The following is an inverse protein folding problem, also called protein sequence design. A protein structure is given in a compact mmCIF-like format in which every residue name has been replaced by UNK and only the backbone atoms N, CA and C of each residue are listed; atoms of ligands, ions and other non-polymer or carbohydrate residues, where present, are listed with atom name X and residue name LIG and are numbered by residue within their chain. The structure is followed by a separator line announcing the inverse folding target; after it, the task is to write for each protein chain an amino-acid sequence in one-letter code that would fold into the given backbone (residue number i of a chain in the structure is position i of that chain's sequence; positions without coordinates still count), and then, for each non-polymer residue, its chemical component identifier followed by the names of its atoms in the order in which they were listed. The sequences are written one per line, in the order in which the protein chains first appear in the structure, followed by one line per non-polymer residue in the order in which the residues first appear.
data_IF_981131312906
#
_entry.id   IF_981131312906
#
_cell.length_a   1.000
_cell.length_b   1.000
_cell.length_c   1.000
_cell.angle_alpha   90.00
_cell.angle_beta   90.00
_cell.angle_gamma   90.00
#
_symmetry.space_group_name_H-M   'P 1'
#
loop_
_entity.id
_entity.type
_entity.pdbx_description
1 polymer ?
#
# COMPACT_ATOMS: atom_id res chain seq x y z
N UNK A 1 12.03 5.43 2.43
CA UNK A 1 10.73 4.62 3.41
C UNK A 1 11.25 4.24 4.69
N UNK A 2 12.26 3.82 5.23
CA UNK A 2 12.47 3.57 6.52
C UNK A 2 13.15 4.61 7.01
N UNK A 3 13.82 5.73 6.92
CA UNK A 3 14.14 6.75 7.35
C UNK A 3 12.85 7.52 7.93
N UNK A 4 12.32 7.40 7.17
CA UNK A 4 10.34 8.38 7.24
C UNK A 4 9.61 7.62 8.58
N UNK A 5 9.70 5.92 8.17
CA UNK A 5 9.35 5.61 9.15
C UNK A 5 9.59 5.45 10.49
N UNK A 6 11.19 5.58 10.95
CA UNK A 6 11.58 5.89 11.73
C UNK A 6 11.35 7.12 12.68
N UNK A 7 11.53 8.18 11.42
CA UNK A 7 11.08 9.62 12.10
C UNK A 7 9.74 9.88 12.89
N UNK A 8 8.86 9.15 11.66
CA UNK A 8 7.35 8.79 12.10
C UNK A 8 6.83 7.71 13.51
N UNK A 9 7.89 7.08 14.15
CA UNK A 9 7.83 5.97 15.50
C UNK A 9 7.30 4.95 14.61
N UNK A 10 6.86 4.47 13.17
CA UNK A 10 5.89 3.30 12.61
C UNK A 10 6.79 2.58 12.20
N UNK A 11 7.88 2.49 12.45
CA UNK A 11 9.30 1.80 11.96
C UNK A 11 9.00 0.07 12.18
N UNK A 12 9.05 -0.63 11.32
CA UNK A 12 8.36 -1.76 11.36
C UNK A 12 9.49 -3.33 11.74
N UNK A 13 11.11 -2.91 11.48
CA UNK A 13 12.33 -3.56 12.21
C UNK A 13 13.28 -2.14 12.31
N UNK A 14 14.43 -2.62 13.37
CA UNK A 14 15.41 -1.78 13.40
C UNK A 14 16.65 -2.35 12.29
N UNK A 15 17.12 -1.77 11.60
CA UNK A 15 17.94 -1.73 10.68
C UNK A 15 19.24 -1.21 10.94
N UNK A 16 20.21 -1.85 11.01
CA UNK A 16 21.52 -1.71 11.61
C UNK A 16 23.08 -1.80 11.02
N UNK A 17 23.80 -1.41 9.70
CA UNK A 17 24.73 -1.71 9.31
C UNK A 17 24.72 -3.14 8.49
N UNK A 18 23.50 -2.99 7.53
CA UNK A 18 23.02 -4.53 7.00
C UNK A 18 21.70 -5.54 7.77
N UNK A 19 22.48 -5.73 9.19
CA UNK A 19 22.10 -6.62 10.06
C UNK A 19 20.31 -6.17 10.58
N UNK A 20 19.36 -6.72 10.26
CA UNK A 20 17.82 -6.63 10.29
C UNK A 20 17.21 -7.10 12.02
N UNK A 21 17.06 -6.61 12.70
CA UNK A 21 16.54 -7.15 14.10
C UNK A 21 15.31 -6.22 14.10
N UNK A 22 14.50 -7.13 15.56
CA UNK A 22 13.26 -6.02 15.95
C UNK A 22 13.38 -5.24 16.61
N UNK A 23 12.55 -4.14 16.50
CA UNK A 23 12.83 -2.81 16.95
C UNK A 23 13.31 -2.92 18.48
N UNK A 24 14.44 -2.33 19.34
CA UNK A 24 14.92 -2.12 20.21
C UNK A 24 13.68 -1.30 21.53
N UNK A 25 14.11 -1.61 22.76
CA UNK A 25 13.59 -0.53 23.50
C UNK A 25 13.30 0.83 23.36
N UNK A 26 14.18 1.31 23.60
CA UNK A 26 14.05 2.69 23.05
C UNK A 26 13.39 3.47 21.75
N UNK A 27 13.22 2.36 20.61
CA UNK A 27 12.31 2.89 19.72
C UNK A 27 10.87 2.55 19.70
N UNK A 28 10.10 1.19 20.86
CA UNK A 28 9.04 1.13 21.33
C UNK A 28 8.65 2.16 21.95
N UNK A 29 9.59 2.83 23.19
CA UNK A 29 9.23 3.76 23.58
C UNK A 29 9.03 5.35 23.04
N UNK A 30 10.03 5.30 21.96
CA UNK A 30 9.56 6.41 21.35
C UNK A 30 8.35 6.44 20.48
N UNK A 31 7.89 5.55 20.23
CA UNK A 31 6.54 5.39 19.20
C UNK A 31 5.26 5.39 20.21
N UNK A 32 5.66 4.90 21.69
CA UNK A 32 4.31 5.48 22.79
C UNK A 32 4.77 6.60 23.15
N UNK A 33 5.48 7.78 23.39
CA UNK A 33 5.45 8.81 23.50
C UNK A 33 4.88 9.77 22.24
N UNK A 34 4.97 9.18 21.11
CA UNK A 34 4.31 9.25 19.68
C UNK A 34 2.57 9.64 19.80
N UNK A 35 2.26 8.31 20.57
CA UNK A 35 0.91 7.83 20.56
C UNK A 35 0.30 8.69 21.80
N UNK A 36 1.12 8.95 22.94
CA UNK A 36 0.64 9.99 23.81
C UNK A 36 0.44 11.21 23.30
N UNK A 37 1.42 11.81 22.51
CA UNK A 37 1.58 13.54 22.00
C UNK A 37 0.43 13.74 21.21
N UNK A 38 0.16 12.62 20.29
CA UNK A 38 -0.52 12.85 19.14
C UNK A 38 -2.49 12.27 19.45
N UNK A 39 -2.51 11.76 20.93
CA UNK A 39 -3.72 11.99 21.69
C UNK A 39 -3.78 13.07 22.40
N UNK A 40 -2.96 14.05 22.96
CA UNK A 40 -3.19 15.12 23.43
C UNK A 40 -3.37 16.14 22.89
N UNK A 41 -2.88 16.50 21.31
CA UNK A 41 -3.24 17.32 20.66
C UNK A 41 -4.83 16.62 19.82
N UNK A 42 -5.29 15.33 19.66
CA UNK A 42 -6.54 15.48 19.39
C UNK A 42 -7.50 15.44 20.40
N UNK A 43 -7.18 15.10 21.71
CA UNK A 43 -8.05 15.90 22.82
C UNK A 43 -8.15 18.09 22.64
N UNK A 44 -7.12 18.33 22.66
CA UNK A 44 -7.22 19.79 22.07
C UNK A 44 -7.73 20.19 21.16
N UNK A 45 -7.62 19.59 20.25
CA UNK A 45 -8.81 20.21 18.46
C UNK A 45 -9.76 19.81 19.49
N UNK A 46 -10.80 18.67 19.09
CA UNK A 46 -11.84 18.46 19.99
C UNK A 46 -12.18 19.34 21.15
N UNK A 47 -11.36 20.21 21.94
CA UNK A 47 -11.61 20.96 22.72
C UNK A 47 -12.16 22.27 22.15
N UNK A 48 -11.27 22.34 21.35
CA UNK A 48 -11.22 23.88 20.23
C UNK A 48 -12.27 23.92 19.57
N UNK A 49 -12.78 22.61 18.87
CA UNK A 49 -14.11 22.77 18.15
C UNK A 49 -15.08 22.62 19.23
N UNK A 50 -15.48 22.09 20.46
CA UNK A 50 -16.24 22.35 21.24
C UNK A 50 -17.26 23.75 21.02
N UNK A 51 -16.53 24.50 21.11
CA UNK A 51 -17.25 25.62 21.32
C UNK A 51 -18.06 26.32 19.89
N UNK A 52 -17.63 25.60 19.31
CA UNK A 52 -17.33 26.39 17.69
C UNK A 52 -18.95 25.88 17.05
N UNK A 53 -18.93 23.92 17.27
CA UNK A 53 -20.00 23.69 16.90
C UNK A 53 -21.33 23.71 17.96
N UNK A 54 -21.34 24.07 18.94
CA UNK A 54 -22.01 24.11 20.51
C UNK A 54 -23.56 23.97 19.66
N UNK A 55 -23.65 25.51 18.89
CA UNK A 55 -24.79 25.51 18.14
C UNK A 55 -25.68 24.75 17.03
N UNK A 56 -24.58 23.93 16.55
CA UNK A 56 -25.04 22.67 15.62
C UNK A 56 -24.70 21.40 16.07
N UNK A 57 -25.29 20.93 17.33
CA UNK A 57 -25.28 19.50 17.73
C UNK A 57 -25.14 18.03 16.82
N UNK A 58 -25.68 17.97 15.66
CA UNK A 58 -25.07 17.22 14.72
C UNK A 58 -23.58 17.15 14.32
N UNK A 59 -23.20 18.79 13.86
CA UNK A 59 -21.89 18.62 13.04
C UNK A 59 -20.91 18.34 14.14
N UNK A 60 -20.96 19.02 15.75
CA UNK A 60 -20.37 18.60 16.56
C UNK A 60 -20.36 16.76 16.35
N UNK A 61 -21.03 15.41 16.83
CA UNK A 61 -21.37 14.67 16.63
C UNK A 61 -20.23 13.74 15.74
N UNK A 62 -20.97 14.55 14.19
CA UNK A 62 -20.23 14.12 13.36
C UNK A 62 -18.40 14.41 13.03
N UNK A 63 -18.22 15.55 13.87
CA UNK A 63 -17.14 15.64 13.75
C UNK A 63 -16.20 14.89 14.99
N UNK A 64 -17.32 14.63 15.76
CA UNK A 64 -16.38 13.81 16.83
C UNK A 64 -16.44 11.78 16.72
N UNK A 65 -16.90 11.71 15.51
CA UNK A 65 -16.88 10.69 15.10
C UNK A 65 -15.95 10.03 14.25
N UNK A 66 -15.44 11.44 13.14
CA UNK A 66 -14.55 10.96 12.06
C UNK A 66 -13.26 11.19 12.84
N UNK A 67 -13.04 12.39 13.96
CA UNK A 67 -12.06 12.19 15.06
C UNK A 67 -11.73 11.20 15.67
N UNK A 68 -13.02 10.18 16.35
CA UNK A 68 -12.46 9.35 17.26
C UNK A 68 -12.04 7.91 16.25
N UNK A 69 -12.94 8.17 15.24
CA UNK A 69 -12.65 7.10 13.98
C UNK A 69 -11.25 6.98 13.79
N UNK A 70 -10.32 8.18 12.91
CA UNK A 70 -9.20 8.52 12.91
C UNK A 70 -8.10 8.04 14.25
N UNK A 71 -8.30 8.35 14.97
CA UNK A 71 -7.63 8.08 16.21
C UNK A 71 -7.52 6.71 16.93
N UNK A 72 -8.40 5.98 16.58
CA UNK A 72 -9.02 4.35 17.21
C UNK A 72 -8.18 3.86 15.86
N UNK A 73 -7.97 4.24 14.35
CA UNK A 73 -7.36 3.54 13.42
C UNK A 73 -5.74 3.88 13.47
N UNK A 74 -5.44 4.72 14.04
CA UNK A 74 -4.05 5.03 14.45
C UNK A 74 -3.54 4.63 15.34
N UNK A 75 -4.22 4.37 16.40
CA UNK A 75 -4.12 3.58 17.85
C UNK A 75 -3.67 1.91 17.03
N UNK A 76 -4.85 1.75 16.17
CA UNK A 76 -5.20 0.02 16.04
C UNK A 76 -3.13 -0.40 14.63
N UNK A 77 -3.35 0.47 14.06
CA UNK A 77 -2.31 0.49 13.28
C UNK A 77 -1.15 0.49 13.92
N UNK A 78 -0.49 1.59 14.76
CA UNK A 78 0.69 1.85 15.46
C UNK A 78 1.24 0.51 16.56
N UNK A 79 -0.43 -0.07 16.84
CA UNK A 79 -0.28 -1.35 18.11
C UNK A 79 0.26 -2.16 16.97
N UNK A 80 -0.27 -2.44 15.81
CA UNK A 80 -0.18 -3.76 15.56
C UNK A 80 1.34 -3.95 14.33
N UNK A 81 1.80 -3.00 13.65
CA UNK A 81 3.08 -2.51 13.45
C UNK A 81 4.05 -2.57 14.26
N UNK A 82 4.35 -1.94 15.75
CA UNK A 82 5.27 -1.89 16.40
C UNK A 82 5.63 -3.34 17.48
N UNK A 83 4.15 -3.27 17.93
CA UNK A 83 4.11 -4.49 18.97
C UNK A 83 4.09 -5.92 18.43
N UNK A 84 3.04 -5.98 17.73
CA UNK A 84 2.17 -7.56 17.62
C UNK A 84 3.64 -8.38 16.73
N UNK A 85 3.58 -7.62 15.78
CA UNK A 85 4.66 -8.67 14.24
C UNK A 85 5.97 -8.73 14.39
N UNK A 86 6.75 -8.37 15.89
CA UNK A 86 8.04 -7.93 15.48
C UNK A 86 9.12 -9.31 14.86
N UNK A 87 9.05 -10.00 15.01
CA UNK A 87 9.71 -11.60 14.96
C UNK A 87 9.36 -11.79 12.99
N UNK A 88 7.81 -11.49 12.81
CA UNK A 88 7.92 -11.95 11.66
C UNK A 88 7.60 -10.84 10.72
N UNK A 89 8.49 -9.64 11.06
CA UNK A 89 8.74 -8.74 9.99
C UNK A 89 9.82 -8.81 10.16
N UNK A 90 10.97 -9.03 10.71
CA UNK A 90 12.82 -9.06 10.25
C UNK A 90 12.57 -10.98 9.81
N UNK A 91 11.92 -11.82 9.67
CA UNK A 91 11.90 -12.91 8.97
C UNK A 91 11.36 -12.58 7.49
N UNK A 92 10.13 -11.98 7.62
CA UNK A 92 10.02 -11.14 6.21
C UNK A 92 11.01 -10.39 5.44
N UNK A 93 11.84 -9.33 5.75
CA UNK A 93 12.73 -8.76 5.30
C UNK A 93 14.10 -10.00 4.62
N UNK A 94 14.33 -10.53 5.66
CA UNK A 94 15.35 -11.78 5.12
C UNK A 94 14.95 -12.76 4.22
N UNK A 95 13.34 -12.95 4.30
CA UNK A 95 12.92 -13.66 2.95
C UNK A 95 12.61 -12.60 1.79
N UNK A 96 12.46 -11.57 1.82
CA UNK A 96 12.95 -10.60 0.45
C UNK A 96 14.34 -10.88 0.31
N UNK A 97 15.31 -10.84 1.17
CA UNK A 97 16.80 -10.95 0.27
C UNK A 97 17.22 -12.19 0.26
N UNK A 98 16.58 -13.89 0.38
CA UNK A 98 16.55 -14.86 0.27
C UNK A 98 16.08 -15.01 -1.01
N UNK A 99 15.06 -14.18 -1.46
CA UNK A 99 15.01 -14.07 -2.88
C UNK A 99 15.33 -13.44 -4.08
N UNK A 100 15.78 -12.10 -3.88
CA UNK A 100 16.98 -11.45 -4.79
C UNK A 100 18.32 -12.33 -4.75
N UNK A 101 18.75 -12.98 -3.45
CA UNK A 101 19.86 -13.54 -3.63
C UNK A 101 19.72 -15.41 -4.38
N UNK A 102 18.60 -15.84 -4.13
CA UNK A 102 18.29 -16.87 -5.00
C UNK A 102 18.11 -16.91 -6.34
N UNK A 103 17.59 -15.45 -6.72
CA UNK A 103 17.30 -14.99 -8.03
C UNK A 103 18.82 -14.33 -8.81
N UNK A 104 19.80 -14.15 -8.06
CA UNK A 104 21.05 -13.57 -8.40
C UNK A 104 20.48 -12.25 -8.95
N UNK A 105 19.58 -11.52 -8.62
CA UNK A 105 19.43 -10.29 -9.16
C UNK A 105 20.04 -9.37 -8.07
N UNK A 106 20.56 -9.96 -6.86
CA UNK A 106 21.08 -8.77 -5.85
C UNK A 106 22.01 -7.96 -6.39
N UNK A 107 22.85 -8.12 -7.54
CA UNK A 107 24.05 -7.12 -7.59
C UNK A 107 22.95 -6.43 -9.15
N UNK A 108 21.88 -6.56 -9.37
CA UNK A 108 21.44 -6.14 -10.44
C UNK A 108 20.82 -4.63 -10.25
N UNK A 109 21.69 -3.65 -10.11
CA UNK A 109 21.09 -2.14 -9.68
C UNK A 109 19.93 -1.72 -10.25
N UNK A 110 19.48 -2.01 -11.97
CA UNK A 110 18.64 -1.61 -12.65
C UNK A 110 17.14 -1.77 -11.85
N UNK A 111 16.58 -3.03 -11.45
CA UNK A 111 15.84 -3.34 -11.21
C UNK A 111 15.10 -2.99 -9.17
N UNK A 112 16.18 -2.80 -8.50
CA UNK A 112 16.73 -1.98 -7.25
C UNK A 112 16.66 -0.81 -7.18
N UNK A 113 16.82 -0.33 -7.88
CA UNK A 113 16.95 0.88 -8.36
C UNK A 113 15.17 1.65 -8.64
N UNK A 114 14.39 0.66 -9.19
CA UNK A 114 13.06 0.97 -9.97
C UNK A 114 12.41 1.12 -8.31
N UNK A 115 12.76 -0.07 -7.95
CA UNK A 115 11.51 -0.42 -6.95
C UNK A 115 11.83 1.17 -6.10
N UNK A 116 13.23 1.24 -5.84
CA UNK A 116 14.00 2.79 -4.32
C UNK A 116 13.01 3.54 -4.74
N UNK A 117 13.25 4.29 -6.51
CA UNK A 117 12.25 5.37 -6.87
C UNK A 117 11.36 5.41 -6.68
N UNK A 118 10.29 4.15 -6.75
CA UNK A 118 9.19 4.28 -7.08
C UNK A 118 8.31 5.05 -5.67
N UNK A 119 9.48 3.99 -4.36
CA UNK A 119 9.22 4.01 -2.91
C UNK A 119 9.44 5.83 -2.77
N UNK A 120 10.40 6.42 -3.14
CA UNK A 120 10.88 8.03 -3.20
C UNK A 120 9.64 8.63 -3.82
N UNK A 121 9.42 8.37 -4.77
CA UNK A 121 8.54 9.10 -5.74
C UNK A 121 7.12 9.18 -4.56
N UNK A 122 6.28 7.75 -4.33
CA UNK A 122 5.14 7.48 -4.01
C UNK A 122 5.23 9.00 -2.45
N UNK A 123 6.59 8.20 -1.19
CA UNK A 123 6.34 9.54 -0.02
C UNK A 123 7.06 10.60 -0.44
N UNK A 124 7.42 10.78 -1.30
CA UNK A 124 7.68 12.25 -2.03
C UNK A 124 5.88 12.87 -2.06
N UNK A 125 5.25 12.67 -2.65
CA UNK A 125 4.13 12.64 -3.27
C UNK A 125 3.05 13.10 -2.12
N UNK A 126 3.44 11.67 -1.32
CA UNK A 126 2.37 12.02 0.32
C UNK A 126 2.79 13.41 0.74
N UNK A 127 4.58 13.41 0.74
CA UNK A 127 4.54 14.67 1.94
C UNK A 127 4.28 15.85 1.22
N UNK A 128 4.72 15.97 0.04
CA UNK A 128 3.91 17.52 -0.81
C UNK A 128 2.03 17.49 -0.98
N UNK A 129 1.75 16.58 -0.39
CA UNK A 129 0.08 16.71 -0.48
C UNK A 129 0.25 17.44 0.85
N UNK A 130 0.82 16.59 2.18
CA UNK A 130 0.37 16.86 3.88
C UNK A 130 1.60 18.81 3.56
N UNK A 131 2.28 19.28 2.69
CA UNK A 131 3.01 20.52 3.07
C UNK A 131 1.83 21.28 2.81
N UNK A 132 1.26 20.79 1.11
CA UNK A 132 -0.08 22.00 0.76
C UNK A 132 -0.82 22.17 1.53
N UNK A 133 -1.53 21.12 2.27
CA UNK A 133 -2.48 21.19 3.62
C UNK A 133 -1.96 22.02 4.44
N UNK A 134 -0.93 21.95 4.90
CA UNK A 134 -0.66 22.68 6.16
C UNK A 134 -0.40 24.36 5.80
N UNK A 135 0.21 24.38 4.70
CA UNK A 135 0.24 25.78 3.99
C UNK A 135 -1.18 26.72 3.69
N UNK A 136 -2.11 26.10 2.87
CA UNK A 136 -3.32 26.06 3.20
C UNK A 136 -3.98 26.93 3.78
N UNK A 137 -3.76 25.92 5.06
CA UNK A 137 -3.95 26.15 6.39
C UNK A 137 -3.89 27.45 7.10
N UNK A 138 -2.38 27.58 6.99
CA UNK A 138 -1.62 28.74 7.33
C UNK A 138 -2.71 30.22 6.49
N UNK A 139 -2.66 30.22 4.84
CA UNK A 139 -2.98 31.16 4.78
C UNK A 139 -4.55 31.42 5.01
N UNK A 140 -5.06 30.55 5.47
CA UNK A 140 -6.83 30.96 5.80
C UNK A 140 -6.50 31.45 7.17
N UNK A 141 -5.68 31.35 8.03
CA UNK A 141 -5.49 32.46 9.46
C UNK A 141 -6.68 31.51 10.05
N UNK A 142 -6.92 30.57 10.19
CA UNK A 142 -7.96 30.57 10.98
C UNK A 142 -7.86 29.84 12.55
N UNK A 143 -6.91 28.91 12.88
CA UNK A 143 -6.55 27.65 13.96
C UNK A 143 -5.04 27.72 14.22
N UNK A 144 -4.91 27.53 15.31
CA UNK A 144 -3.56 27.43 16.07
C UNK A 144 -2.66 26.12 14.87
N UNK A 145 -2.04 26.15 14.30
CA UNK A 145 -0.48 25.50 13.59
C UNK A 145 -0.62 23.89 14.30
N UNK A 146 -0.79 24.22 15.89
CA UNK A 146 0.01 22.71 16.95
C UNK A 146 -1.61 22.28 16.82
N UNK A 147 -2.35 22.78 16.55
CA UNK A 147 -3.92 21.98 16.15
C UNK A 147 -3.96 20.44 15.54
N UNK A 148 -3.66 21.28 14.12
CA UNK A 148 -3.40 20.87 12.89
C UNK A 148 -2.49 19.51 12.61
N UNK A 149 -1.19 19.93 13.30
CA UNK A 149 -0.42 19.12 13.42
C UNK A 149 -0.23 17.33 14.15
N UNK A 150 -1.58 17.26 14.66
CA UNK A 150 -2.12 16.06 15.47
C UNK A 150 -2.71 15.33 14.35
N UNK A 151 -3.46 15.95 14.08
CA UNK A 151 -4.44 15.20 12.92
C UNK A 151 -3.44 14.58 11.70
N UNK A 152 -2.91 16.03 11.32
CA UNK A 152 -1.82 15.48 9.96
C UNK A 152 -0.96 14.29 10.30
N UNK A 153 -0.21 14.54 11.77
CA UNK A 153 0.33 13.24 11.98
C UNK A 153 -0.19 11.69 12.28
N UNK A 154 -1.52 11.76 12.60
CA UNK A 154 -1.65 10.59 12.53
C UNK A 154 -1.81 10.18 11.25
N UNK A 155 -2.59 10.66 10.15
CA UNK A 155 -2.90 10.68 8.79
C UNK A 155 -1.79 10.29 8.24
N UNK A 156 -0.70 10.80 8.79
CA UNK A 156 0.73 10.66 7.71
C UNK A 156 1.18 9.03 8.16
N UNK A 157 1.31 8.93 9.18
CA UNK A 157 1.62 7.34 9.55
C UNK A 157 0.64 6.57 8.70
N UNK A 158 -0.40 6.97 8.96
CA UNK A 158 -1.35 5.63 8.18
C UNK A 158 -0.89 5.50 6.52
N UNK A 159 -0.72 7.00 5.86
CA UNK A 159 -0.66 6.75 4.41
C UNK A 159 0.61 6.40 4.18
N UNK A 160 2.00 6.81 4.94
CA UNK A 160 3.01 5.69 5.23
C UNK A 160 3.44 4.70 5.13
N UNK A 161 2.30 3.91 6.13
CA UNK A 161 2.31 2.31 5.84
C UNK A 161 1.75 1.75 4.67
N UNK A 162 0.84 2.42 4.37
CA UNK A 162 0.11 2.03 3.00
C UNK A 162 0.98 2.65 2.10
N UNK A 163 1.38 3.28 1.51
CA UNK A 163 2.32 3.30 0.46
C UNK A 163 3.42 2.68 0.53
N UNK A 164 3.84 2.04 1.72
CA UNK A 164 4.67 0.99 2.12
C UNK A 164 4.08 -0.09 1.63
N UNK A 165 3.24 -0.33 1.70
CA UNK A 165 2.20 -1.92 1.46
C UNK A 165 2.20 -2.33 0.24
N UNK A 166 1.81 -1.05 -0.78
CA UNK A 166 1.58 -0.55 -1.78
C UNK A 166 3.06 -1.29 -2.38
N UNK A 167 4.07 -0.57 -1.83
CA UNK A 167 5.95 -0.61 -2.76
C UNK A 167 6.23 -2.06 -2.74
N UNK A 168 5.84 -2.99 -1.82
CA UNK A 168 6.55 -4.07 -1.86
C UNK A 168 5.20 -5.36 -2.09
N UNK A 169 4.15 -4.84 -2.75
CA UNK A 169 3.82 -4.99 -4.05
C UNK A 169 4.57 -5.28 -5.38
N UNK A 170 5.03 -3.58 -5.40
CA UNK A 170 5.56 -3.35 -6.53
C UNK A 170 7.15 -4.15 -6.56
N UNK A 171 7.37 -4.95 -5.27
CA UNK A 171 8.75 -5.52 -5.27
C UNK A 171 8.42 -6.81 -6.33
N UNK A 172 7.19 -7.49 -5.72
CA UNK A 172 6.77 -8.78 -6.26
C UNK A 172 6.79 -8.83 -7.30
N UNK A 173 5.75 -8.33 -7.67
CA UNK A 173 5.82 -7.83 -9.08
C UNK A 173 6.82 -7.81 -10.45
N UNK A 174 7.86 -6.92 -10.07
CA UNK A 174 9.12 -6.58 -10.74
C UNK A 174 9.86 -8.19 -10.98
N UNK A 175 9.83 -9.43 -9.36
CA UNK A 175 10.61 -10.30 -10.08
C UNK A 175 9.55 -11.29 -10.38
N UNK A 176 8.59 -11.53 -10.42
CA UNK A 176 7.63 -12.18 -11.13
C UNK A 176 7.62 -11.95 -12.77
N UNK A 177 7.64 -10.48 -12.74
CA UNK A 177 8.11 -10.04 -14.58
C UNK A 177 9.22 -10.53 -14.61
N UNK A 178 10.37 -10.60 -13.92
CA UNK A 178 11.53 -10.85 -14.45
C UNK A 178 11.92 -12.28 -14.70
N UNK A 179 10.77 -13.32 -13.61
CA UNK A 179 10.55 -14.90 -13.89
C UNK A 179 10.02 -14.76 -15.65
N UNK A 180 9.07 -14.44 -15.87
CA UNK A 180 8.29 -13.85 -17.16
C UNK A 180 9.14 -13.90 -18.18
N UNK A 181 10.07 -12.64 -18.25
CA UNK A 181 11.08 -12.56 -18.58
C UNK A 181 11.98 -13.49 -19.84
N UNK A 182 12.35 -13.74 -18.52
CA UNK A 182 13.57 -15.51 -18.76
C UNK A 182 12.81 -16.50 -19.69
N UNK A 183 11.59 -17.43 -19.08
CA UNK A 183 10.61 -17.98 -20.10
C UNK A 183 10.41 -17.18 -21.44
N UNK A 184 10.32 -16.12 -21.28
CA UNK A 184 9.56 -15.29 -22.77
C UNK A 184 11.12 -15.47 -24.09
N UNK A 185 12.19 -14.81 -23.50
CA UNK A 185 13.13 -14.99 -24.21
C UNK A 185 13.61 -16.44 -24.84
N UNK A 186 13.24 -17.46 -23.80
CA UNK A 186 13.25 -19.12 -24.84
C UNK A 186 12.08 -19.45 -25.94
N UNK A 187 11.20 -19.05 -25.17
CA UNK A 187 9.87 -19.01 -25.64
C UNK A 187 9.92 -18.16 -27.30
N UNK A 188 10.07 -16.91 -27.04
CA UNK A 188 10.26 -15.93 -28.42
C UNK A 188 11.23 -15.21 -28.25
N UNK A 189 12.53 -15.98 -28.90
CA UNK A 189 13.74 -15.52 -28.71
C UNK A 189 13.99 -13.97 -29.39
N UNK A 190 12.78 -13.55 -30.34
CA UNK A 190 12.67 -11.88 -30.71
C UNK A 190 12.95 -10.90 -30.04
N UNK A 191 13.66 -10.13 -30.30
CA UNK A 191 14.19 -9.06 -29.84
C UNK A 191 15.06 -8.63 -28.13
N UNK A 192 15.46 -9.90 -28.16
CA UNK A 192 15.97 -10.18 -26.79
C UNK A 192 17.22 -9.33 -26.73
N UNK A 193 18.03 -9.57 -27.19
CA UNK A 193 19.24 -8.67 -27.85
C UNK A 193 19.44 -7.22 -28.29
N UNK A 194 18.20 -6.78 -28.24
CA UNK A 194 18.04 -4.91 -28.55
C UNK A 194 18.53 -4.47 -27.23
N UNK A 195 19.60 -3.59 -27.28
CA UNK A 195 19.57 -2.30 -26.21
C UNK A 195 18.17 -1.26 -26.78
N UNK A 196 17.81 -1.42 -25.11
CA UNK A 196 16.39 -0.31 -25.23
C UNK A 196 16.89 1.17 -25.47
N UNK A 197 16.61 2.08 -26.94
CA UNK A 197 17.14 2.84 -27.10
C UNK A 197 17.01 4.12 -26.25
N UNK A 198 16.22 3.88 -25.03
CA UNK A 198 15.96 4.80 -23.95
C UNK A 198 15.75 4.47 -22.97
N UNK A 199 16.97 4.29 -21.90
CA UNK A 199 16.65 3.41 -20.58
C UNK A 199 15.90 4.98 -19.96
N UNK A 200 14.32 4.59 -20.15
CA UNK A 200 13.10 4.95 -19.35
C UNK A 200 13.38 5.02 -17.78
N UNK A 201 12.70 5.54 -16.92
CA UNK A 201 12.95 6.12 -15.55
C UNK A 201 12.50 4.91 -15.12
N UNK A 202 11.22 4.11 -16.09
CA UNK A 202 10.43 2.66 -15.36
C UNK A 202 11.01 1.13 -16.29
N UNK A 203 11.19 0.34 -15.08
CA UNK A 203 11.21 -1.16 -15.86
C UNK A 203 9.94 -1.28 -16.84
N UNK A 204 10.52 -1.60 -18.25
CA UNK A 204 9.41 -1.89 -18.86
C UNK A 204 9.64 -3.76 -19.50
N UNK A 205 8.88 -3.82 -20.06
CA UNK A 205 9.00 -5.20 -20.74
C UNK A 205 10.16 -5.67 -21.33
N UNK A 206 10.82 -4.64 -22.08
CA UNK A 206 11.59 -4.57 -22.92
C UNK A 206 12.96 -4.28 -22.07
N UNK A 207 13.34 -3.88 -20.98
CA UNK A 207 14.19 -3.73 -20.32
C UNK A 207 14.57 -5.02 -19.67
N UNK A 208 13.62 -5.58 -19.00
CA UNK A 208 13.34 -6.61 -17.76
C UNK A 208 13.69 -7.91 -18.90
N UNK A 209 13.70 -8.17 -20.08
CA UNK A 209 13.81 -9.11 -21.17
C UNK A 209 15.39 -9.10 -21.54
N UNK A 210 15.74 -8.05 -21.64
CA UNK A 210 17.36 -7.42 -22.18
C UNK A 210 18.50 -8.04 -20.63
N UNK A 211 17.72 -7.60 -19.91
CA UNK A 211 18.17 -8.11 -18.17
C UNK A 211 18.23 -9.49 -17.99
N UNK A 212 17.33 -10.24 -18.57
CA UNK A 212 17.14 -11.32 -18.54
C UNK A 212 17.93 -12.32 -19.27
N UNK A 213 17.87 -11.52 -20.44
CA UNK A 213 19.01 -12.45 -21.46
C UNK A 213 20.54 -12.32 -21.33
N UNK A 214 20.88 -11.36 -20.70
CA UNK A 214 21.82 -11.08 -20.26
C UNK A 214 22.73 -11.92 -19.27
N UNK A 215 21.64 -12.22 -18.18
CA UNK A 215 21.99 -13.45 -17.02
C UNK A 215 21.19 -14.64 -16.26
N UNK A 216 20.27 -14.81 -17.32
CA UNK A 216 19.97 -15.98 -17.24
C UNK A 216 19.44 -16.21 -18.31
N UNK A 217 19.55 -18.06 -17.83
CA UNK A 217 18.82 -18.80 -19.20
C UNK A 217 17.64 -19.88 -18.58
N UNK A 218 16.67 -20.05 -19.32
CA UNK A 218 15.69 -20.74 -18.69
C UNK A 218 16.22 -22.32 -18.63
N UNK A 219 17.08 -22.70 -19.68
CA UNK A 219 17.34 -24.41 -19.63
C UNK A 219 18.20 -24.09 -18.34
N UNK A 220 19.28 -23.48 -17.67
CA UNK A 220 19.57 -24.08 -16.68
C UNK A 220 19.46 -23.03 -15.22
N UNK A 221 18.38 -22.18 -15.51
CA UNK A 221 18.43 -21.74 -13.88
C UNK A 221 16.60 -21.94 -13.53
N UNK A 222 17.60 -22.41 -11.89
CA UNK A 222 15.58 -23.00 -11.29
C UNK A 222 14.42 -22.17 -11.30
N UNK A 223 14.00 -21.77 -12.58
CA UNK A 223 12.86 -21.22 -12.52
C UNK A 223 11.39 -21.26 -11.50
N UNK A 224 11.17 -22.26 -11.02
CA UNK A 224 10.21 -23.02 -10.85
C UNK A 224 10.48 -22.82 -9.23
N UNK A 225 11.80 -23.04 -8.70
CA UNK A 225 12.45 -22.38 -7.43
C UNK A 225 12.07 -20.82 -7.32
N UNK A 226 12.26 -20.48 -8.14
CA UNK A 226 12.31 -18.88 -7.99
C UNK A 226 10.43 -18.46 -7.99
N UNK A 227 9.68 -18.72 -8.37
CA UNK A 227 8.51 -18.42 -8.74
C UNK A 227 8.11 -19.45 -7.13
N UNK A 228 8.40 -20.50 -6.42
CA UNK A 228 7.62 -21.05 -5.48
C UNK A 228 8.24 -19.79 -4.40
N UNK A 229 9.60 -19.46 -4.36
CA UNK A 229 9.71 -19.22 -3.16
C UNK A 229 9.09 -17.56 -3.27
N UNK A 230 9.19 -16.95 -4.36
CA UNK A 230 7.84 -15.30 -4.53
C UNK A 230 6.60 -15.81 -3.81
N UNK A 231 6.24 -16.75 -4.54
CA UNK A 231 4.50 -16.97 -3.87
C UNK A 231 4.34 -17.47 -1.91
N UNK A 232 5.49 -17.77 -1.64
CA UNK A 232 5.88 -18.07 0.00
C UNK A 232 6.37 -16.81 -0.01
N UNK A 233 6.95 -16.15 -0.45
CA UNK A 233 7.09 -14.50 0.63
C UNK A 233 6.23 -13.81 0.50
N UNK A 234 4.93 -13.60 -0.91
CA UNK A 234 3.66 -13.15 -1.15
C UNK A 234 3.00 -13.42 -0.02
N UNK A 235 2.79 -14.70 0.54
CA UNK A 235 1.98 -15.64 1.28
C UNK A 235 2.09 -14.74 3.02
N UNK A 236 3.40 -14.60 2.92
CA UNK A 236 3.87 -14.04 4.01
C UNK A 236 3.63 -12.81 4.58
N UNK A 237 3.87 -11.80 3.03
CA UNK A 237 3.48 -10.44 3.16
C UNK A 237 1.94 -10.25 3.38
N UNK A 238 1.19 -11.22 3.23
CA UNK A 238 -0.29 -11.52 2.98
C UNK A 238 -0.58 -11.15 5.06
N UNK A 239 -0.28 -12.35 4.68
CA UNK A 239 -0.40 -12.26 6.37
C UNK A 239 0.42 -11.30 7.59
N UNK A 240 0.82 -10.66 7.21
CA UNK A 240 1.61 -9.54 8.02
C UNK A 240 0.57 -7.97 7.68
N UNK A 241 0.40 -8.20 6.35
CA UNK A 241 -0.40 -6.70 5.86
C UNK A 241 -2.31 -6.86 5.97
N UNK A 242 -2.59 -8.26 6.44
CA UNK A 242 -4.14 -8.37 6.34
C UNK A 242 -4.98 -7.03 6.93
N UNK A 243 -4.43 -7.17 8.74
CA UNK A 243 -5.35 -6.29 9.39
C UNK A 243 -4.67 -5.12 8.70
N UNK A 244 -3.57 -4.29 8.39
CA UNK A 244 -4.12 -2.62 7.91
C UNK A 244 -5.20 -2.75 6.87
N UNK A 245 -4.87 -3.56 6.15
CA UNK A 245 -5.37 -3.84 4.72
C UNK A 245 -6.93 -3.86 5.24
N UNK A 246 -7.35 -4.78 6.00
CA UNK A 246 -8.48 -4.75 6.33
C UNK A 246 -9.30 -3.20 7.34
N UNK A 247 -8.21 -2.86 7.96
CA UNK A 247 -8.23 -1.32 8.52
C UNK A 247 -8.74 -0.12 7.84
N UNK A 248 -8.06 -0.71 6.47
CA UNK A 248 -8.53 0.70 5.67
C UNK A 248 -9.59 0.86 4.76
N UNK A 249 -10.03 -0.65 4.29
CA UNK A 249 -11.16 -0.93 3.75
C UNK A 249 -12.10 -0.55 5.02
N UNK A 250 -12.23 -0.85 6.08
CA UNK A 250 -13.33 0.02 7.07
C UNK A 250 -13.35 1.64 6.96
N UNK A 251 -11.88 1.86 7.72
CA UNK A 251 -11.71 3.36 7.84
C UNK A 251 -12.52 4.21 5.84
N UNK A 252 -11.92 3.98 4.93
CA UNK A 252 -13.08 4.55 3.61
C UNK A 252 -14.19 4.24 4.01
N UNK A 253 -14.43 3.57 4.23
CA UNK A 253 -16.05 3.07 3.84
C UNK A 253 -16.87 4.08 4.74
N UNK A 254 -16.18 3.57 6.07
CA UNK A 254 -17.27 4.68 7.23
C UNK A 254 -17.00 5.97 7.15
N UNK A 255 -15.74 6.46 6.75
CA UNK A 255 -14.98 7.91 6.45
C UNK A 255 -15.71 8.40 5.63
N UNK A 256 -15.93 7.61 4.39
CA UNK A 256 -16.70 8.52 2.97
C UNK A 256 -18.45 8.92 3.70
N UNK A 257 -18.82 7.70 4.35
CA UNK A 257 -20.22 8.20 4.90
C UNK A 257 -20.40 9.24 5.64
N UNK A 258 -19.37 9.23 6.71
CA UNK A 258 -19.23 10.43 7.64
C UNK A 258 -18.81 11.99 7.07
N UNK A 259 -18.14 11.74 5.85
CA UNK A 259 -18.14 12.51 5.01
C UNK A 259 -19.10 13.80 4.25
N UNK A 260 -19.94 12.50 3.64
CA UNK A 260 -20.63 12.44 2.87
C UNK A 260 -21.90 13.75 3.67
N UNK A 261 -22.36 12.98 5.25
CA UNK A 261 -23.04 13.32 6.13
C UNK A 261 -23.18 14.94 6.59
N UNK A 262 -21.35 15.25 6.40
CA UNK A 262 -20.82 16.10 7.07
C UNK A 262 -21.06 17.26 6.28
N UNK A 263 -20.75 16.71 4.59
CA UNK A 263 -20.99 18.21 3.66
C UNK A 263 -22.88 18.07 3.86
N UNK A 264 -23.33 17.42 3.33
CA UNK A 264 -25.28 17.36 3.49
C UNK A 264 -25.41 18.24 4.42
N UNK A 265 -25.09 18.15 5.83
CA UNK A 265 -25.39 19.34 6.94
C UNK A 265 -24.62 20.35 6.56
N UNK A 266 -23.57 20.51 6.37
CA UNK A 266 -22.83 22.06 6.07
C UNK A 266 -23.98 22.68 4.87
N UNK A 267 -24.24 21.80 3.25
CA UNK A 267 -25.71 22.70 2.72
C UNK A 267 -26.20 22.82 3.18
N UNK A 268 -27.14 22.04 3.73
CA UNK A 268 -28.45 22.54 4.07
C UNK A 268 -28.48 23.64 4.98
N UNK A 269 -27.44 23.81 6.10
CA UNK A 269 -27.30 24.83 7.16
C UNK A 269 -26.44 26.43 6.50
N UNK A 270 -25.93 25.98 5.05
CA UNK A 270 -25.07 27.01 4.16
C UNK A 270 -24.44 27.37 5.68
N UNK A 271 -23.45 26.46 5.85
CA UNK A 271 -22.22 26.58 6.98
C UNK A 271 -20.72 25.85 5.88
N UNK A 272 -21.33 25.99 4.32
CA UNK A 272 -19.84 25.43 3.66
C UNK A 272 -18.90 27.00 3.38
N UNK A 273 -19.08 27.84 4.12
CA UNK A 273 -18.25 28.76 3.60
C UNK A 273 -16.86 28.32 3.56
N UNK A 274 -16.35 28.41 2.78
CA UNK A 274 -14.90 28.04 2.37
C UNK A 274 -13.79 28.32 3.84
N UNK A 275 -14.21 29.09 4.40
CA UNK A 275 -13.79 29.88 5.24
C UNK A 275 -13.34 28.31 7.06
N UNK A 276 -14.36 27.19 6.67
CA UNK A 276 -14.37 26.31 7.90
C UNK A 276 -13.40 25.05 7.42
N UNK A 277 -12.27 25.54 7.66
CA UNK A 277 -10.60 24.71 7.62
C UNK A 277 -11.69 23.03 7.30
N UNK A 278 -11.75 23.15 8.76
CA UNK A 278 -12.92 21.30 8.89
C UNK A 278 -12.88 20.53 7.78
N UNK A 279 -14.18 21.35 7.46
CA UNK A 279 -14.75 20.83 6.37
C UNK A 279 -13.70 20.64 4.89
N UNK A 280 -13.16 21.00 4.56
CA UNK A 280 -12.06 21.25 3.09
C UNK A 280 -11.10 20.34 3.67
N UNK A 281 -10.53 20.12 4.87
CA UNK A 281 -9.41 18.65 5.52
C UNK A 281 -10.05 17.47 5.08
N UNK A 282 -11.69 17.04 6.17
CA UNK A 282 -12.30 16.10 5.74
C UNK A 282 -12.60 15.69 4.62
N UNK A 283 -12.94 16.44 3.60
CA UNK A 283 -13.01 16.08 1.70
C UNK A 283 -11.93 15.63 1.27
N UNK A 284 -10.96 16.55 1.40
CA UNK A 284 -9.46 16.24 0.78
C UNK A 284 -8.80 15.28 1.49
N UNK A 285 -8.76 14.41 2.48
CA UNK A 285 -8.48 13.55 3.25
C UNK A 285 -9.31 11.80 2.68
N UNK A 286 -10.79 12.14 2.70
CA UNK A 286 -11.67 11.10 1.86
C UNK A 286 -11.28 11.15 0.39
N UNK A 287 -10.66 12.11 -0.20
CA UNK A 287 -10.01 11.58 -1.92
C UNK A 287 -9.09 11.65 -1.91
N UNK A 288 -8.03 11.36 -0.92
CA UNK A 288 -6.73 11.19 -0.76
C UNK A 288 -7.16 9.41 -0.39
N UNK A 289 -7.71 9.34 0.70
CA UNK A 289 -8.56 7.66 0.74
C UNK A 289 -8.65 6.62 -0.53
N UNK A 290 -9.88 7.52 -1.24
CA UNK A 290 -9.93 6.94 -2.78
C UNK A 290 -8.30 6.62 -3.63
N UNK A 291 -8.02 7.56 -3.83
CA UNK A 291 -6.80 7.78 -4.59
C UNK A 291 -5.79 6.37 -3.99
N UNK A 292 -5.75 6.43 -2.85
CA UNK A 292 -4.93 5.23 -2.19
C UNK A 292 -5.53 3.95 -2.80
N UNK A 293 -6.68 3.97 -2.20
CA UNK A 293 -7.51 2.53 -2.88
C UNK A 293 -7.54 2.01 -3.88
N UNK A 294 -7.53 2.97 -4.69
CA UNK A 294 -7.14 2.98 -6.21
C UNK A 294 -5.89 2.47 -6.52
N UNK A 295 -4.29 3.16 -6.07
CA UNK A 295 -3.19 2.70 -6.04
C UNK A 295 -2.78 1.15 -5.40
N UNK A 296 -3.41 0.85 -4.54
CA UNK A 296 -3.60 -0.41 -3.77
C UNK A 296 -3.46 -1.69 -4.67
N UNK A 297 -4.93 -1.22 -4.90
CA UNK A 297 -5.76 -2.16 -5.78
C UNK A 297 -5.32 -2.57 -7.34
N UNK A 298 -4.76 -1.28 -7.70
CA UNK A 298 -4.26 -1.15 -9.56
C UNK A 298 -3.06 -1.92 -9.26
N UNK A 299 -1.97 -2.07 -8.44
CA UNK A 299 -0.73 -2.64 -7.81
C UNK A 299 -1.12 -4.08 -8.00
N UNK A 300 -2.07 -4.33 -7.11
CA UNK A 300 -2.48 -5.83 -6.79
C UNK A 300 -2.70 -6.58 -8.18
N UNK A 301 -3.68 -6.09 -8.91
CA UNK A 301 -3.97 -6.55 -10.43
C UNK A 301 -2.56 -6.59 -11.02
N UNK A 302 -2.30 -5.48 -11.40
CA UNK A 302 -0.43 -5.65 -12.12
C UNK A 302 0.40 -7.00 -11.60
N UNK A 303 0.12 -7.26 -10.54
CA UNK A 303 0.91 -8.30 -10.02
C UNK A 303 -0.12 -10.23 -10.14
N UNK A 304 -1.32 -9.58 -10.38
CA UNK A 304 -1.67 -11.12 -10.45
C UNK A 304 -1.37 -11.22 -12.60
N UNK A 305 -1.71 -9.87 -12.98
CA UNK A 305 -1.50 -10.05 -14.37
C UNK A 305 -0.43 -10.79 -14.88
N UNK A 306 0.68 -10.55 -14.11
CA UNK A 306 1.86 -10.84 -14.40
C UNK A 306 1.83 -12.47 -13.67
N UNK A 307 1.42 -12.84 -13.19
CA UNK A 307 1.18 -14.33 -12.76
C UNK A 307 0.60 -15.44 -14.12
N UNK A 308 -0.81 -14.69 -14.45
CA UNK A 308 -1.43 -14.89 -15.77
C UNK A 308 -0.71 -15.13 -16.76
N UNK A 309 0.40 -14.46 -16.87
CA UNK A 309 1.28 -14.40 -17.87
C UNK A 309 2.12 -15.47 -17.60
N UNK A 310 2.75 -15.47 -16.29
CA UNK A 310 3.74 -16.71 -16.18
C UNK A 310 2.53 -18.19 -16.59
N UNK A 311 1.93 -18.36 -16.22
CA UNK A 311 0.75 -19.65 -16.25
C UNK A 311 0.55 -19.67 -18.20
N UNK A 312 0.51 -18.57 -18.88
CA UNK A 312 0.21 -18.41 -19.97
C UNK A 312 1.92 -19.01 -20.92
N UNK A 313 2.73 -18.48 -20.32
CA UNK A 313 4.30 -18.62 -21.02
C UNK A 313 4.21 -20.15 -20.57
N UNK A 314 4.29 -20.75 -19.28
CA UNK A 314 3.88 -22.41 -18.87
C UNK A 314 3.81 -22.93 -20.34
N UNK A 315 2.49 -22.67 -19.77
CA UNK A 315 1.66 -23.72 -21.34
C UNK A 315 2.24 -23.80 -22.18
N UNK A 316 2.61 -22.21 -22.92
CA UNK A 316 3.55 -22.29 -24.08
C UNK A 316 4.85 -23.16 -24.42
N UNK A 317 5.30 -23.01 -23.33
CA UNK A 317 6.79 -24.27 -22.72
C UNK A 317 6.22 -25.77 -23.04
N UNK A 318 5.07 -26.23 -21.98
CA UNK A 318 4.15 -27.16 -22.36
C UNK A 318 4.25 -27.79 -24.17
N UNK A 319 3.97 -26.79 -24.93
CA UNK A 319 3.03 -26.75 -26.13
C UNK A 319 4.64 -26.97 -27.08
N UNK A 320 5.25 -26.33 -26.96
CA UNK A 320 7.02 -26.73 -27.66
C UNK A 320 7.60 -27.91 -27.56
N UNK A 321 7.64 -28.40 -25.99
CA UNK A 321 8.01 -29.16 -25.29
C UNK A 321 7.14 -30.64 -25.21
N UNK A 322 7.68 -32.36 -26.21
CA UNK A 322 6.14 -33.16 -25.85
C UNK A 322 6.94 -33.78 -24.89
N UNK A 323 8.47 -33.81 -24.24
CA UNK A 323 8.96 -34.48 -23.27
C UNK A 323 10.28 -34.11 -23.02
N UNK A 324 10.81 -34.32 -21.89
CA UNK A 324 11.92 -33.95 -21.19
C UNK A 324 12.34 -33.05 -19.97
N UNK A 325 13.15 -32.63 -19.63
CA UNK A 325 13.52 -31.66 -18.17
C UNK A 325 12.70 -30.35 -18.65
N UNK A 326 12.72 -29.99 -19.78
CA UNK A 326 12.15 -28.66 -20.10
C UNK A 326 10.38 -28.67 -19.72
N UNK A 327 9.63 -29.49 -20.17
CA UNK A 327 8.61 -29.93 -19.59
C UNK A 327 7.99 -30.27 -18.64
N UNK A 328 8.80 -31.01 -17.72
CA UNK A 328 8.23 -31.66 -16.07
C UNK A 328 8.53 -29.71 -15.36
N UNK A 329 9.29 -29.26 -15.69
CA UNK A 329 9.71 -28.04 -15.07
C UNK A 329 8.34 -26.86 -15.30
N UNK A 330 8.35 -26.87 -16.74
CA UNK A 330 7.09 -25.66 -16.76
C UNK A 330 5.97 -27.19 -16.29
N UNK A 331 5.89 -27.98 -15.89
CA UNK A 331 4.61 -28.72 -15.27
C UNK A 331 4.95 -28.25 -13.80
N UNK A 332 5.89 -28.36 -13.01
CA UNK A 332 5.90 -28.05 -12.02
C UNK A 332 5.63 -26.72 -11.68
N UNK A 333 5.87 -25.97 -12.45
CA UNK A 333 5.54 -24.41 -12.46
C UNK A 333 4.04 -23.90 -12.83
N UNK A 334 3.35 -24.27 -13.34
CA UNK A 334 1.64 -24.39 -13.10
C UNK A 334 1.36 -25.51 -11.88
N UNK A 335 1.43 -26.51 -11.85
CA UNK A 335 1.19 -26.72 -10.51
C UNK A 335 1.75 -25.62 -9.34
N UNK A 336 2.50 -25.06 -9.17
CA UNK A 336 2.41 -23.94 -8.30
C UNK A 336 1.81 -23.16 -8.24
N UNK A 337 1.38 -22.86 -9.62
CA UNK A 337 0.30 -21.47 -10.18
C UNK A 337 -0.93 -22.14 -9.42
N UNK A 338 -1.22 -22.99 -9.48
CA UNK A 338 -2.71 -24.39 -9.47
C UNK A 338 -2.88 -24.38 -8.18
N UNK A 339 -1.90 -24.77 -7.67
CA UNK A 339 -1.85 -25.22 -6.12
C UNK A 339 -1.37 -23.96 -4.84
N UNK A 340 -0.69 -22.59 -5.35
CA UNK A 340 -0.76 -22.11 -4.30
C UNK A 340 -0.44 -20.26 -5.57
N UNK A 341 -1.74 -20.35 -6.02
CA UNK A 341 -2.14 -19.18 -6.81
C UNK A 341 -2.53 -18.22 -5.16
N UNK A 342 -1.84 -16.76 -5.54
CA UNK A 342 -0.91 -16.19 -4.64
C UNK A 342 -2.38 -15.12 -4.71
N UNK A 343 -3.27 -14.91 -3.55
CA UNK A 343 -4.35 -14.04 -3.13
C UNK A 343 -4.09 -13.41 -2.06
N UNK A 344 -4.68 -11.95 -2.02
CA UNK A 344 -4.44 -11.13 -1.22
C UNK A 344 -5.32 -11.20 -0.48
N UNK A 345 -6.56 -12.40 0.27
CA UNK A 345 -6.56 -12.59 1.28
C UNK A 345 -7.19 -11.63 2.60
N UNK A 346 -7.83 -10.82 2.69
CA UNK A 346 -8.13 -10.31 4.07
C UNK A 346 -9.36 -11.08 5.05
N UNK A 347 -8.54 -11.49 6.00
CA UNK A 347 -8.69 -12.60 6.77
C UNK A 347 -10.04 -13.73 5.84
N UNK A 348 -10.11 -14.07 4.96
CA UNK A 348 -10.73 -14.81 4.00
C UNK A 348 -12.22 -14.56 4.06
N UNK A 349 -12.18 -12.96 4.09
CA UNK A 349 -13.38 -12.08 3.96
C UNK A 349 -13.62 -11.82 2.61
N UNK A 350 -12.67 -11.17 2.47
CA UNK A 350 -12.57 -11.04 0.72
C UNK A 350 -11.16 -10.63 0.23
N UNK A 351 -10.76 -10.98 -1.53
CA UNK A 351 -9.47 -10.88 -1.60
C UNK A 351 -9.38 -9.16 -2.42
N UNK A 352 -8.09 -8.85 -2.03
CA UNK A 352 -8.01 -7.75 -2.69
C UNK A 352 -7.36 -7.57 -4.47
N UNK A 353 -8.30 -7.81 -5.28
CA UNK A 353 -8.32 -7.73 -6.49
C UNK A 353 -8.16 -5.88 -7.38
N UNK A 354 -8.39 -5.79 -8.51
CA UNK A 354 -8.15 -4.62 -9.15
C UNK A 354 -10.18 -4.31 -9.05
N UNK A 355 -10.86 -5.21 -8.87
CA UNK A 355 -12.23 -4.93 -8.23
C UNK A 355 -12.89 -4.37 -7.31
N UNK A 356 -11.78 -4.51 -6.00
CA UNK A 356 -12.20 -4.43 -4.75
C UNK A 356 -11.99 -2.70 -4.38
N UNK A 357 -11.67 -1.73 -5.83
CA UNK A 357 -11.73 -0.50 -5.08
C UNK A 357 -13.07 -0.10 -6.14
N UNK A 358 -13.28 -0.99 -6.55
CA UNK A 358 -15.10 -0.90 -7.92
C UNK A 358 -16.38 -0.94 -6.58
N UNK A 359 -15.94 -2.25 -5.81
CA UNK A 359 -16.85 -2.35 -4.80
C UNK A 359 -17.10 -1.65 -3.92
N UNK A 360 -15.87 -1.19 -3.45
CA UNK A 360 -15.76 -0.14 -2.93
C UNK A 360 -16.67 1.04 -2.60
N UNK A 361 -16.26 1.83 -4.21
CA UNK A 361 -16.81 3.16 -4.78
C UNK A 361 -18.86 2.31 -4.72
N UNK A 362 -19.08 1.28 -5.44
CA UNK A 362 -20.24 0.73 -5.41
C UNK A 362 -20.97 0.82 -4.18
N UNK A 363 -20.16 0.14 -3.53
CA UNK A 363 -20.75 0.33 -1.75
C UNK A 363 -21.10 1.45 -0.84
N UNK A 364 -20.03 2.67 -0.97
CA UNK A 364 -20.02 3.96 -0.52
C UNK A 364 -21.32 4.46 -1.32
N UNK A 365 -21.62 4.93 -3.01
CA UNK A 365 -22.64 5.46 -3.94
C UNK A 365 -23.96 4.81 -3.37
N UNK A 366 -23.91 3.34 -3.50
CA UNK A 366 -25.09 2.89 -3.02
C UNK A 366 -25.94 3.21 -1.52
N UNK A 367 -25.13 3.61 -0.61
CA UNK A 367 -25.34 4.02 1.11
C UNK A 367 -25.48 5.08 0.92
N UNK A 368 -24.46 5.94 -0.25
CA UNK A 368 -25.28 7.51 -0.28
C UNK A 368 -26.63 7.76 -0.59
N UNK A 369 -26.66 7.16 -1.69
CA UNK A 369 -27.89 6.87 -2.45
C UNK A 369 -29.43 6.78 -1.37
N UNK A 370 -29.06 5.39 -0.71
CA UNK A 370 -29.64 5.23 0.68
C UNK A 370 -30.23 6.06 1.16
N UNK A 371 -28.86 7.02 1.87
CA UNK A 371 -29.05 7.68 3.13
C UNK A 371 -29.95 9.53 2.47
N UNK A 372 -29.85 9.74 1.39
CA UNK A 372 -30.33 10.64 0.47
C UNK A 372 -31.93 10.40 -0.13
N UNK A 373 -31.99 8.97 0.05
CA UNK A 373 -33.45 8.68 -0.23
C UNK A 373 -34.21 8.74 1.12
N UNK A 374 -33.98 8.05 2.39
CA UNK A 374 -33.92 8.42 3.97
C UNK A 374 -34.17 9.90 4.26
N UNK A 375 -33.65 10.96 3.68
CA UNK A 375 -33.60 12.27 3.89
C UNK A 375 -34.63 12.68 3.60
N UNK A 376 -34.73 12.43 1.68
CA UNK A 376 -36.46 13.19 1.12
C UNK A 376 -37.24 12.32 0.62
N UNK A 377 -37.17 11.33 0.82
CA UNK A 377 -38.64 10.10 0.53
C UNK A 377 -39.05 9.83 2.46
#
# INVERSE_FOLDING_TARGET
PFLVQMALGSCRVHLKARFITIPTLGQKLYTVMSIIICSLLYFNITKLYLPLYYQHSIVYYLFLAVTGLDQLSFFANLIHVRFLNGETNTAFCIMMQRIDRNMKIDHNNILNKTVIRANIFTITFIILIYVVLVISTIMLNEYSLVTLFGLLYGQLIFMVERAHCSNLILFFFTRVRFVNAIIKNHVHPENQNQPPKLVRYFVTNRITRYLAAQTHDFIVNDTDVYLKQIFEGFSMFTDIYRFQVCLFCIKIVVLSLLTFELCFVAVQRNLLETKNLTNYYIMTYSVIGFFTALYVSGRCELFFREIRETKRLAVAVLLQYQEGPLREKATRMLKIIEESTPQFSVYDMWNMDGYIFIKICSLVTNLIVTLLQFAYL
#
